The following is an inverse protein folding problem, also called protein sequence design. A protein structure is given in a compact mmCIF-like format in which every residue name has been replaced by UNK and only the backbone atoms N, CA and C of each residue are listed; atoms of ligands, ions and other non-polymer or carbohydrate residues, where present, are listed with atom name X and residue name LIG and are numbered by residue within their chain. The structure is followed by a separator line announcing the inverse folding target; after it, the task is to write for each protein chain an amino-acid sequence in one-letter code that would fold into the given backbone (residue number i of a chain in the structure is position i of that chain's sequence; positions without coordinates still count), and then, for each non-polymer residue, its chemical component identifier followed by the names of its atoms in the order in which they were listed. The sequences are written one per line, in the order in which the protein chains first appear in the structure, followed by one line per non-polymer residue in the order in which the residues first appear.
data_IF_562207661668
#
_entry.id   IF_562207661668
#
_cell.length_a   1.000
_cell.length_b   1.000
_cell.length_c   1.000
_cell.angle_alpha   90.00
_cell.angle_beta   90.00
_cell.angle_gamma   90.00
#
_symmetry.space_group_name_H-M   'P 1'
#
loop_
_entity.id
_entity.type
_entity.pdbx_description
1 polymer ?
#
# COMPACT_ATOMS: atom_id res chain seq x y z
N UNK A 1 11.90 14.82 -5.37
CA UNK A 1 12.50 13.50 -4.85
C UNK A 1 12.85 13.07 -6.66
N UNK A 2 11.90 13.26 -7.88
CA UNK A 2 12.91 13.18 -8.72
C UNK A 2 13.79 14.14 -9.64
N UNK A 3 13.42 15.39 -9.32
CA UNK A 3 14.38 16.29 -9.80
C UNK A 3 15.69 16.57 -9.43
N UNK A 4 15.96 15.89 -7.76
CA UNK A 4 17.12 15.19 -7.41
C UNK A 4 18.01 14.36 -7.84
N UNK A 5 17.45 13.54 -8.34
CA UNK A 5 17.87 11.76 -8.80
C UNK A 5 18.22 12.88 -10.49
N UNK A 6 17.85 13.45 -11.16
CA UNK A 6 18.15 13.80 -12.37
C UNK A 6 19.09 15.22 -12.13
N UNK A 7 19.44 15.54 -11.61
CA UNK A 7 19.86 17.22 -11.46
C UNK A 7 20.73 17.16 -10.38
N UNK A 8 20.97 16.16 -9.02
CA UNK A 8 21.96 16.01 -8.32
C UNK A 8 21.65 17.40 -7.38
N UNK A 9 22.42 17.12 -6.07
CA UNK A 9 22.10 18.38 -5.23
C UNK A 9 22.57 18.10 -3.95
N UNK A 10 22.78 18.64 -2.92
CA UNK A 10 23.84 18.35 -1.77
C UNK A 10 22.31 17.80 -1.03
N UNK A 11 22.67 16.68 0.37
CA UNK A 11 22.03 16.16 1.10
C UNK A 11 22.86 15.60 2.40
N UNK A 12 21.95 16.10 3.25
CA UNK A 12 22.54 15.27 4.77
C UNK A 12 22.63 13.52 5.01
N UNK A 13 23.40 13.02 4.77
CA UNK A 13 23.51 11.53 5.33
C UNK A 13 23.07 11.55 6.73
N UNK A 14 22.13 10.46 6.44
CA UNK A 14 21.52 10.53 8.27
C UNK A 14 22.00 9.99 8.90
N UNK A 15 23.19 8.91 8.99
CA UNK A 15 23.94 8.27 9.67
C UNK A 15 25.08 9.16 9.97
N UNK A 16 25.77 10.04 9.39
CA UNK A 16 26.87 10.89 9.72
C UNK A 16 26.82 12.06 10.06
N UNK A 17 25.42 12.69 9.65
CA UNK A 17 24.58 13.93 9.34
C UNK A 17 26.03 14.87 8.99
N UNK A 18 26.85 14.77 8.12
CA UNK A 18 27.54 15.42 6.73
C UNK A 18 26.74 15.83 5.83
N UNK A 19 26.97 16.60 5.19
CA UNK A 19 26.60 17.30 3.78
C UNK A 19 27.77 16.46 2.62
N UNK A 20 26.44 15.56 1.98
CA UNK A 20 26.85 14.89 0.53
C UNK A 20 26.76 15.55 -0.68
N UNK A 21 27.61 15.66 -1.62
CA UNK A 21 27.14 16.43 -3.12
C UNK A 21 26.67 15.10 -4.00
N UNK A 22 25.76 14.81 -4.38
CA UNK A 22 25.12 13.68 -5.87
C UNK A 22 24.97 14.48 -6.75
N UNK A 23 25.70 13.79 -7.59
CA UNK A 23 26.30 14.34 -8.93
C UNK A 23 24.74 14.81 -10.19
N UNK A 24 23.60 13.91 -9.68
CA UNK A 24 22.74 13.17 -10.29
C UNK A 24 22.74 12.29 -11.99
N UNK A 25 22.38 12.48 -12.83
CA UNK A 25 22.54 12.04 -13.97
C UNK A 25 22.74 10.33 -13.95
N UNK A 26 22.00 9.54 -12.70
CA UNK A 26 21.62 7.90 -12.58
C UNK A 26 21.07 7.37 -14.09
N UNK A 27 20.44 8.43 -14.71
CA UNK A 27 19.73 7.54 -16.09
C UNK A 27 19.99 8.97 -16.88
N UNK A 28 19.83 8.31 -18.41
CA UNK A 28 20.18 9.23 -19.56
C UNK A 28 18.41 10.41 -19.09
N UNK A 29 18.80 11.62 -18.70
CA UNK A 29 17.87 12.74 -18.72
C UNK A 29 16.67 12.83 -19.82
N UNK A 30 16.40 12.11 -20.78
CA UNK A 30 15.72 11.74 -21.79
C UNK A 30 14.61 11.36 -21.57
N UNK A 31 15.27 9.54 -21.14
CA UNK A 31 14.40 8.46 -20.84
C UNK A 31 14.06 8.64 -19.48
N UNK A 32 14.52 9.24 -18.62
CA UNK A 32 13.95 9.72 -17.29
C UNK A 32 13.06 10.77 -17.12
N UNK A 33 12.85 11.95 -18.09
CA UNK A 33 11.74 12.46 -18.22
C UNK A 33 10.69 12.01 -19.13
N UNK A 34 10.88 11.27 -19.66
CA UNK A 34 9.94 9.96 -20.72
C UNK A 34 9.20 9.42 -19.67
N UNK A 35 9.89 8.62 -18.97
CA UNK A 35 9.05 7.89 -17.81
C UNK A 35 8.59 8.38 -16.80
N UNK A 36 9.01 9.42 -16.29
CA UNK A 36 8.34 10.25 -15.29
C UNK A 36 7.12 10.65 -16.01
N UNK A 37 6.43 11.31 -17.11
CA UNK A 37 6.02 11.56 -18.11
C UNK A 37 4.63 10.09 -17.70
N UNK A 38 5.35 9.38 -18.61
CA UNK A 38 4.26 8.06 -18.80
C UNK A 38 3.70 7.34 -17.52
N UNK A 39 4.87 7.60 -16.05
CA UNK A 39 4.65 7.12 -14.71
C UNK A 39 3.20 7.99 -14.16
N UNK A 40 3.48 9.29 -14.73
CA UNK A 40 2.34 10.38 -13.91
C UNK A 40 1.13 10.24 -14.85
N UNK A 41 1.00 10.40 -16.01
CA UNK A 41 0.24 9.48 -17.04
C UNK A 41 -0.91 8.37 -16.78
N UNK A 42 0.28 7.39 -16.02
CA UNK A 42 -0.34 5.87 -15.70
C UNK A 42 -0.78 6.36 -14.68
N UNK A 43 -0.45 7.14 -13.30
CA UNK A 43 -1.23 7.78 -12.34
C UNK A 43 -2.31 8.16 -12.26
N UNK A 44 -2.51 9.25 -13.15
CA UNK A 44 -3.97 9.69 -13.58
C UNK A 44 -4.87 8.86 -13.95
N UNK A 45 -4.57 8.22 -14.63
CA UNK A 45 -5.33 7.04 -14.90
C UNK A 45 -5.85 5.81 -13.59
N UNK A 46 -4.64 5.73 -12.74
CA UNK A 46 -5.16 4.97 -11.82
C UNK A 46 -5.68 5.56 -10.90
N UNK A 47 -6.11 6.82 -11.13
CA UNK A 47 -7.16 7.57 -9.94
C UNK A 47 -8.49 6.81 -9.67
N UNK A 48 -8.92 6.45 -11.13
CA UNK A 48 -10.05 5.44 -10.54
C UNK A 48 -9.98 4.00 -10.56
N UNK A 49 -9.06 3.63 -9.65
CA UNK A 49 -8.16 2.86 -8.68
C UNK A 49 -9.47 1.94 -8.01
N UNK A 50 -10.77 3.01 -7.66
CA UNK A 50 -11.63 2.24 -7.41
C UNK A 50 -12.50 1.65 -8.34
N UNK A 51 -12.56 2.32 -9.37
CA UNK A 51 -13.75 1.49 -10.50
C UNK A 51 -12.90 -0.33 -11.25
N UNK A 52 -13.86 -0.61 -10.94
CA UNK A 52 -13.47 -2.27 -11.19
C UNK A 52 -13.52 -2.13 -12.45
N UNK A 53 -13.44 -1.29 -13.82
CA UNK A 53 -13.01 -1.61 -14.71
C UNK A 53 -11.75 -1.00 -15.56
N UNK A 54 -11.00 -1.04 -14.31
CA UNK A 54 -9.49 -0.46 -14.87
C UNK A 54 -8.88 -2.34 -15.23
N UNK A 55 -8.44 -2.53 -15.94
CA UNK A 55 -7.92 -3.29 -16.47
C UNK A 55 -6.07 -3.91 -15.69
N UNK A 56 -5.64 -2.39 -16.06
CA UNK A 56 -4.11 -2.29 -16.08
C UNK A 56 -4.21 -2.59 -14.64
N UNK A 57 -3.25 -2.95 -13.86
CA UNK A 57 -2.05 -3.33 -13.45
C UNK A 57 -1.05 -2.36 -12.90
N UNK A 58 -0.91 -1.86 -12.14
CA UNK A 58 0.18 -0.79 -11.89
C UNK A 58 1.98 -1.84 -11.34
N UNK A 59 1.60 -3.00 -11.16
CA UNK A 59 2.67 -3.94 -10.72
C UNK A 59 2.96 -4.54 -11.90
N UNK A 60 2.55 -4.42 -13.35
CA UNK A 60 3.22 -4.69 -14.28
C UNK A 60 3.95 -3.78 -14.96
N UNK A 61 4.25 -2.69 -14.51
CA UNK A 61 5.23 -1.79 -14.47
C UNK A 61 6.42 -1.72 -13.81
N UNK A 62 5.94 -2.60 -12.55
CA UNK A 62 7.36 -2.06 -11.87
C UNK A 62 8.25 -3.59 -12.36
N UNK A 63 9.46 -3.30 -12.98
CA UNK A 63 11.00 -4.13 -13.26
C UNK A 63 10.65 -5.34 -12.25
N UNK A 64 10.83 -6.35 -12.26
CA UNK A 64 11.08 -7.36 -11.52
C UNK A 64 12.86 -7.06 -10.62
N UNK A 65 12.19 -6.60 -9.19
CA UNK A 65 13.75 -6.52 -8.41
C UNK A 65 14.79 -7.61 -8.60
N UNK A 66 16.05 -7.31 -8.13
CA UNK A 66 17.27 -9.01 -8.49
C UNK A 66 17.12 -9.51 -7.24
N UNK A 67 15.87 -9.13 -6.24
CA UNK A 67 15.75 -10.06 -4.96
C UNK A 67 14.24 -10.65 -5.23
N UNK A 68 15.08 -12.03 -5.09
CA UNK A 68 13.39 -13.05 -5.64
C UNK A 68 11.81 -12.47 -4.94
N UNK A 69 11.48 -11.90 -5.09
CA UNK A 69 10.52 -11.24 -4.67
C UNK A 69 9.12 -11.73 -5.18
N UNK A 70 8.57 -12.87 -5.51
CA UNK A 70 7.81 -13.07 -6.74
C UNK A 70 6.68 -12.32 -6.36
N UNK A 71 5.96 -11.14 -6.83
CA UNK A 71 4.18 -11.14 -6.57
C UNK A 71 3.13 -12.16 -6.96
N UNK A 72 2.00 -11.85 -6.12
CA UNK A 72 1.18 -12.56 -6.05
C UNK A 72 0.33 -12.19 -7.31
N UNK A 73 -0.04 -13.20 -8.48
CA UNK A 73 -0.73 -12.57 -9.59
C UNK A 73 -2.37 -12.02 -8.87
N UNK A 74 -2.72 -11.04 -9.48
CA UNK A 74 -3.61 -10.31 -9.67
C UNK A 74 -5.49 -11.08 -8.99
N UNK A 75 -5.39 -11.99 -10.35
CA UNK A 75 -6.08 -13.13 -10.01
C UNK A 75 -6.38 -14.25 -8.88
N UNK A 76 -5.00 -14.21 -8.19
CA UNK A 76 -5.13 -15.33 -7.38
C UNK A 76 -5.59 -14.08 -5.91
N UNK A 77 -4.62 -13.52 -5.97
CA UNK A 77 -5.42 -12.25 -4.26
C UNK A 77 -6.68 -12.08 -4.66
N UNK A 78 -7.65 -12.27 -6.01
CA UNK A 78 -8.60 -12.11 -6.17
C UNK A 78 -9.70 -13.21 -5.72
N UNK A 79 -9.16 -14.62 -6.31
CA UNK A 79 -9.15 -16.03 -5.38
C UNK A 79 -9.34 -15.98 -3.78
N UNK A 80 -8.42 -15.41 -3.16
CA UNK A 80 -8.12 -15.42 -2.43
C UNK A 80 -9.10 -14.59 -0.77
N UNK A 81 -9.53 -13.58 -1.47
CA UNK A 81 -9.89 -12.43 -1.19
C UNK A 81 -11.32 -13.62 -1.24
N UNK A 82 -12.44 -13.48 -2.33
CA UNK A 82 -13.50 -14.16 -2.57
C UNK A 82 -13.25 -15.38 -1.26
N UNK A 83 -12.04 -16.44 -1.32
CA UNK A 83 -12.32 -17.39 -0.31
C UNK A 83 -12.71 -16.83 0.85
N UNK A 84 -12.06 -15.43 1.52
CA UNK A 84 -12.28 -15.16 2.59
C UNK A 84 -14.04 -14.89 3.34
N UNK A 85 -14.63 -14.29 1.96
CA UNK A 85 -16.18 -14.02 1.74
C UNK A 85 -16.59 -15.32 2.28
N UNK A 86 -16.22 -16.52 1.18
CA UNK A 86 -16.89 -17.83 1.50
C UNK A 86 -16.88 -18.44 2.87
N UNK A 87 -15.59 -18.17 3.58
CA UNK A 87 -15.46 -18.49 4.70
C UNK A 87 -16.36 -18.22 5.77
N UNK A 88 -16.08 -16.44 5.82
CA UNK A 88 -17.30 -15.17 6.00
C UNK A 88 -17.97 -14.96 6.05
N UNK A 89 -18.71 -15.15 5.66
CA UNK A 89 -20.04 -14.43 5.04
C UNK A 89 -20.73 -13.40 5.32
N UNK A 90 -20.87 -12.32 4.65
CA UNK A 90 -20.95 -10.77 5.13
C UNK A 90 -19.64 -9.85 5.69
N UNK A 91 -18.57 -10.97 6.21
CA UNK A 91 -17.39 -9.85 6.55
C UNK A 91 -16.80 -8.45 5.85
N UNK A 92 -17.21 -8.52 4.51
CA UNK A 92 -17.29 -7.26 4.02
C UNK A 92 -18.45 -6.26 4.55
N UNK A 93 -19.42 -6.53 5.05
CA UNK A 93 -20.24 -6.01 5.28
C UNK A 93 -20.43 -5.42 6.92
N UNK A 94 -19.87 -5.57 7.63
CA UNK A 94 -19.14 -4.96 8.84
C UNK A 94 -18.28 -3.89 8.67
N UNK A 95 -18.70 -3.05 9.36
CA UNK A 95 -17.93 -2.16 9.84
C UNK A 95 -16.94 -2.09 11.15
N UNK A 96 -17.19 -2.89 12.18
CA UNK A 96 -16.04 -3.40 12.82
C UNK A 96 -15.48 -4.70 12.67
N UNK A 97 -15.43 -5.00 11.45
CA UNK A 97 -14.72 -6.63 11.40
C UNK A 97 -13.20 -5.62 10.84
N UNK A 98 -12.34 -6.37 11.00
CA UNK A 98 -10.63 -5.94 10.77
C UNK A 98 -10.31 -7.36 9.82
N UNK A 99 -9.29 -6.57 8.74
CA UNK A 99 -8.55 -7.20 8.33
C UNK A 99 -6.85 -7.46 8.41
N UNK A 100 -6.03 -8.26 8.32
CA UNK A 100 -4.43 -7.75 8.44
C UNK A 100 -3.80 -8.75 7.45
N UNK A 101 -3.19 -7.96 6.81
CA UNK A 101 -1.86 -8.74 6.19
C UNK A 101 -0.57 -8.34 6.29
N UNK A 102 -0.16 -9.60 7.48
CA UNK A 102 1.07 -9.95 8.10
C UNK A 102 2.19 -10.15 7.24
N UNK A 103 2.21 -9.43 6.16
CA UNK A 103 3.62 -9.64 5.27
C UNK A 103 3.22 -9.01 3.84
N UNK A 104 2.72 -7.68 3.78
CA UNK A 104 2.57 -6.81 2.78
C UNK A 104 3.57 -6.85 1.73
N UNK A 105 3.63 -7.45 0.65
CA UNK A 105 4.56 -6.58 -0.55
C UNK A 105 4.57 -5.86 -0.99
N UNK A 106 2.80 -5.52 -2.25
CA UNK A 106 2.65 -5.07 -2.87
C UNK A 106 1.79 -4.05 -2.41
N UNK A 107 0.93 -4.09 -1.43
CA UNK A 107 -0.35 -3.80 -0.84
C UNK A 107 -1.72 -4.63 -1.62
N UNK A 108 -1.43 -5.80 -2.52
CA UNK A 108 -3.03 -6.13 -3.43
C UNK A 108 -3.34 -6.47 -3.07
N UNK A 109 -3.52 -7.71 -1.49
CA UNK A 109 -4.42 -7.73 -0.54
C UNK A 109 -5.19 -7.23 -0.37
N UNK A 110 -4.53 -5.88 0.55
CA UNK A 110 -5.12 -4.50 1.27
C UNK A 110 -5.76 -4.12 0.23
N UNK A 111 -5.59 -3.25 -0.74
CA UNK A 111 -6.13 -2.65 -2.15
C UNK A 111 -7.50 -3.62 -2.66
N UNK A 112 -7.49 -5.14 -2.24
CA UNK A 112 -8.58 -6.04 -2.66
C UNK A 112 -9.62 -5.80 -1.72
N UNK A 113 -9.06 -6.17 -0.44
CA UNK A 113 -10.13 -6.09 1.02
C UNK A 113 -10.70 -4.74 0.91
N UNK A 114 -9.89 -3.41 0.69
CA UNK A 114 -10.60 -2.18 0.82
C UNK A 114 -11.47 -1.75 -0.19
N UNK A 115 -11.43 -2.36 -1.44
CA UNK A 115 -12.23 -2.42 -2.42
C UNK A 115 -13.82 -2.85 -2.17
N UNK A 116 -13.73 -4.30 -2.06
CA UNK A 116 -14.91 -5.00 -1.06
C UNK A 116 -15.56 -4.54 -0.12
N UNK A 117 -14.84 -3.26 0.72
CA UNK A 117 -15.24 -3.13 2.13
C UNK A 117 -15.91 -1.46 1.41
N UNK A 118 -15.01 -0.69 0.77
CA UNK A 118 -15.65 0.12 -0.07
C UNK A 118 -16.88 0.00 -0.85
N UNK A 119 -17.47 -0.80 -1.65
CA UNK A 119 -18.29 -1.49 -2.39
C UNK A 119 -19.47 -2.03 -1.59
N UNK A 120 -19.53 -2.10 -0.68
CA UNK A 120 -20.50 -2.94 0.35
C UNK A 120 -21.37 -1.94 0.67
N UNK A 121 -22.17 -2.27 0.54
CA UNK A 121 -24.00 -1.77 0.11
C UNK A 121 -24.13 -1.56 1.71
N UNK A 122 -23.55 -2.60 2.82
CA UNK A 122 -24.34 -1.85 4.19
C UNK A 122 -23.26 -0.68 4.75
N UNK A 123 -21.83 -0.73 4.21
CA UNK A 123 -20.86 0.29 4.06
C UNK A 123 -21.07 1.11 3.75
N UNK A 124 -21.55 1.40 2.40
CA UNK A 124 -22.69 3.13 1.73
C UNK A 124 -23.25 3.61 2.60
N UNK A 125 -24.45 2.83 3.13
CA UNK A 125 -25.52 3.45 4.07
C UNK A 125 -24.97 3.74 5.23
N UNK A 126 -24.16 3.16 5.79
CA UNK A 126 -23.56 3.26 7.29
C UNK A 126 -22.46 4.65 7.01
N UNK A 127 -21.85 4.64 5.94
CA UNK A 127 -21.12 6.09 5.38
C UNK A 127 -21.60 6.45 4.45
N UNK A 128 -22.04 7.11 4.11
CA UNK A 128 -22.68 7.73 2.84
C UNK A 128 -21.58 8.67 2.12
N UNK A 129 -20.77 9.43 3.01
CA UNK A 129 -19.71 9.68 1.87
C UNK A 129 -18.76 8.73 2.12
N UNK A 130 -18.12 9.21 0.63
CA UNK A 130 -17.03 8.34 0.17
C UNK A 130 -15.65 8.66 0.98
N UNK A 131 -15.69 10.08 1.51
CA UNK A 131 -14.08 10.07 2.13
C UNK A 131 -14.45 9.91 3.92
N UNK A 132 -15.58 9.77 4.36
CA UNK A 132 -15.65 9.00 5.41
C UNK A 132 -15.39 8.39 5.95
N UNK A 133 -16.03 7.10 4.77
CA UNK A 133 -16.58 5.68 4.56
C UNK A 133 -14.93 4.95 4.49
N UNK A 134 -13.79 5.92 3.57
CA UNK A 134 -12.23 5.58 3.07
C UNK A 134 -11.77 5.67 4.59
N UNK A 135 -11.82 7.17 5.19
CA UNK A 135 -11.45 7.15 6.45
C UNK A 135 -11.36 5.76 7.31
N UNK A 136 -13.15 5.41 7.87
CA UNK A 136 -13.25 4.58 8.34
C UNK A 136 -12.57 2.86 8.04
N UNK A 137 -12.14 3.12 6.64
CA UNK A 137 -12.22 1.50 6.28
C UNK A 137 -10.55 1.35 6.59
N UNK A 138 -9.87 2.73 6.36
CA UNK A 138 -8.06 2.68 6.93
C UNK A 138 -7.48 2.75 8.05
N UNK A 139 -8.49 3.66 9.02
CA UNK A 139 -8.63 4.01 10.58
C UNK A 139 -8.60 2.74 11.19
N UNK A 140 -9.66 2.21 10.85
CA UNK A 140 -10.26 0.90 11.78
C UNK A 140 -10.27 -0.38 10.80
N UNK A 141 -10.17 -0.55 9.86
CA UNK A 141 -10.64 -2.27 9.07
C UNK A 141 -9.40 -2.45 8.74
N UNK A 142 -8.43 -1.94 7.85
CA UNK A 142 -7.10 -2.56 7.52
C UNK A 142 -6.40 -2.46 8.37
N UNK A 143 -5.26 -3.38 8.31
CA UNK A 143 -4.42 -3.41 8.50
C UNK A 143 -2.99 -4.04 8.10
N UNK A 144 -1.74 -3.59 8.07
CA UNK A 144 -0.40 -4.31 7.54
C UNK A 144 0.89 -3.82 7.70
N UNK A 145 1.68 -5.31 8.02
CA UNK A 145 2.98 -5.04 7.91
C UNK A 145 3.71 -5.13 6.82
N UNK A 146 4.73 -4.71 6.78
CA UNK A 146 6.11 -4.15 5.71
C UNK A 146 7.16 -4.98 6.40
N UNK A 147 7.68 -6.02 5.49
CA UNK A 147 9.16 -5.98 6.14
C UNK A 147 10.28 -5.28 6.37
N UNK A 148 10.23 -4.39 5.28
CA UNK A 148 11.23 -3.69 4.83
C UNK A 148 10.77 -2.40 4.65
N UNK A 149 11.27 -1.37 4.90
CA UNK A 149 11.33 0.18 4.61
C UNK A 149 10.84 0.28 2.86
N UNK A 150 11.57 -0.42 2.46
CA UNK A 150 11.65 -0.18 1.13
C UNK A 150 9.87 -0.95 0.37
N UNK A 151 9.37 -2.01 1.02
CA UNK A 151 8.34 -2.57 0.44
C UNK A 151 7.51 -1.55 1.23
N UNK A 152 7.60 -1.01 2.56
CA UNK A 152 6.32 -0.36 3.35
C UNK A 152 6.11 1.00 2.84
N UNK A 153 7.59 1.98 1.57
CA UNK A 153 6.67 2.79 1.51
C UNK A 153 6.31 2.95 -0.34
N UNK A 154 6.30 1.41 -1.09
CA UNK A 154 6.22 1.10 -2.25
C UNK A 154 4.45 0.24 -1.41
N UNK A 155 4.31 -0.11 -0.97
CA UNK A 155 2.86 -0.34 -0.78
C UNK A 155 1.78 0.74 -0.31
N UNK A 156 2.50 1.02 0.78
CA UNK A 156 1.37 2.31 1.39
C UNK A 156 1.41 3.52 0.59
N UNK A 157 2.52 3.58 -1.04
CA UNK A 157 2.31 5.00 -1.74
C UNK A 157 1.60 4.34 -2.62
N UNK A 158 1.21 2.56 -2.94
CA UNK A 158 0.37 2.36 -3.94
C UNK A 158 -1.21 2.66 -3.45
N UNK A 159 -1.50 2.03 -2.09
CA UNK A 159 -2.27 2.11 -1.43
C UNK A 159 -2.96 3.54 -0.99
N UNK A 160 -2.47 4.42 -0.52
CA UNK A 160 -2.74 5.57 -0.23
C UNK A 160 -2.44 6.99 -1.37
N UNK A 161 -1.67 6.98 -2.26
CA UNK A 161 -0.85 7.59 -2.68
C UNK A 161 -1.23 8.27 -4.65
N UNK A 162 -2.22 7.19 -4.74
CA UNK A 162 -3.07 7.37 -5.97
C UNK A 162 -4.19 8.75 -5.77
N UNK A 163 -4.92 8.57 -4.90
CA UNK A 163 -6.21 9.21 -4.93
C UNK A 163 -6.42 10.28 -3.80
N UNK A 164 -6.44 11.40 -4.36
CA UNK A 164 -6.31 12.71 -3.26
C UNK A 164 -7.14 12.34 -2.08
N UNK A 165 -8.25 11.82 -2.43
CA UNK A 165 -9.10 11.59 -0.73
C UNK A 165 -8.18 10.76 0.33
N UNK A 166 -7.36 9.90 -0.11
CA UNK A 166 -6.78 8.58 0.65
C UNK A 166 -5.22 9.44 1.04
N UNK A 167 -4.51 10.32 0.34
CA UNK A 167 -3.12 10.26 0.56
C UNK A 167 -3.01 11.27 2.10
N UNK A 168 -3.51 11.68 2.89
CA UNK A 168 -3.32 12.44 4.33
C UNK A 168 -4.60 11.66 5.30
N UNK A 169 -4.85 10.05 4.63
CA UNK A 169 -5.41 9.48 5.81
C UNK A 169 -4.86 8.64 6.69
N UNK A 170 -4.96 8.88 8.13
CA UNK A 170 -4.49 8.10 9.25
C UNK A 170 -4.76 6.12 8.99
N UNK A 171 -3.87 5.96 9.16
CA UNK A 171 -3.42 4.44 8.57
C UNK A 171 -2.83 3.48 9.47
N UNK A 172 -3.04 2.01 9.54
CA UNK A 172 -2.58 1.49 10.49
C UNK A 172 -1.73 0.07 9.66
N UNK A 173 -0.67 1.03 9.00
CA UNK A 173 0.21 0.37 8.14
C UNK A 173 1.51 0.45 8.80
N UNK A 174 2.09 -0.57 8.97
CA UNK A 174 3.95 -0.41 10.03
C UNK A 174 4.91 -0.90 8.92
N UNK A 175 5.44 -0.09 9.01
CA UNK A 175 7.09 -1.53 8.97
C UNK A 175 7.46 -2.41 10.34
N UNK A 176 7.28 -3.56 9.59
CA UNK A 176 7.33 -4.71 10.41
C UNK A 176 8.16 -6.17 10.06
N UNK A 177 8.86 -6.94 10.48
CA UNK A 177 8.70 -7.99 10.02
C UNK A 177 8.20 -8.95 10.87
N UNK A 178 7.10 -9.74 10.63
CA UNK A 178 6.36 -10.70 11.73
C UNK A 178 6.96 -11.86 11.59
N UNK A 179 7.77 -12.15 10.62
CA UNK A 179 8.19 -13.58 10.50
C UNK A 179 9.17 -14.23 12.06
N UNK A 180 9.94 -13.46 12.61
CA UNK A 180 10.44 -13.71 13.68
C UNK A 180 9.59 -14.40 15.04
N UNK A 181 8.36 -13.21 14.95
CA UNK A 181 7.30 -13.22 15.85
C UNK A 181 6.50 -14.71 16.12
N UNK A 182 6.39 -14.78 14.49
CA UNK A 182 5.56 -16.00 14.25
C UNK A 182 5.97 -17.39 14.44
N UNK A 183 7.55 -17.18 14.32
CA UNK A 183 8.12 -18.45 14.76
C UNK A 183 8.28 -18.55 16.44
N UNK A 184 8.35 -17.63 16.50
CA UNK A 184 8.76 -17.75 18.27
C UNK A 184 7.34 -18.01 19.37
N UNK A 185 6.43 -17.87 18.33
CA UNK A 185 4.64 -17.71 19.05
C UNK A 185 4.80 -16.60 19.95
N UNK A 186 5.50 -15.60 19.12
CA UNK A 186 4.88 -14.26 20.43
C UNK A 186 4.06 -13.05 19.35
N UNK A 187 3.81 -13.62 17.86
CA UNK A 187 3.26 -12.55 16.89
C UNK A 187 1.87 -11.99 17.59
N UNK A 188 0.96 -12.94 18.50
CA UNK A 188 -0.35 -12.32 19.11
C UNK A 188 0.02 -10.84 20.21
N UNK A 189 0.62 -11.07 20.91
CA UNK A 189 1.34 -10.58 22.04
C UNK A 189 2.00 -9.01 21.31
N UNK A 190 2.59 -9.43 20.06
CA UNK A 190 3.46 -8.11 19.65
C UNK A 190 2.29 -7.59 18.83
N UNK A 191 1.39 -8.12 18.11
CA UNK A 191 0.32 -6.86 17.58
C UNK A 191 -0.90 -6.30 18.52
N UNK A 192 -1.03 -6.94 19.63
CA UNK A 192 -1.26 -6.35 20.77
C UNK A 192 -0.80 -4.68 21.20
N UNK A 193 0.33 -4.95 21.39
CA UNK A 193 1.39 -4.25 22.05
C UNK A 193 1.68 -2.93 20.61
N UNK A 194 1.73 -2.93 19.34
CA UNK A 194 1.84 -2.61 18.20
C UNK A 194 0.61 -1.75 17.84
N UNK A 195 -0.52 -2.19 18.17
CA UNK A 195 -1.88 -0.81 17.78
C UNK A 195 -2.40 -1.21 19.26
N UNK A 196 -2.06 -1.07 20.57
CA UNK A 196 -2.80 -0.46 21.97
C UNK A 196 -2.38 0.57 21.85
N UNK A 197 -1.87 1.49 20.91
CA UNK A 197 -0.74 2.94 21.58
C UNK A 197 -1.96 3.35 20.58
N UNK A 198 -2.49 3.27 19.55
CA UNK A 198 -3.41 3.91 18.54
C UNK A 198 -5.25 3.86 19.12
N UNK A 199 -5.56 3.30 20.13
CA UNK A 199 -6.71 3.81 21.51
C UNK A 199 -6.76 5.10 21.98
#
# INVERSE_FOLDING_TARGET
QFKFLRDGGDYVEEETGQTKHFDGQLFDSVVFDDSVKEFLALKKKLADYFDEKSVEDIFDYIPPQKTNQIFTPKTMVKKMVDMLEQENPGCFDMPDKTFIDLYMKSGLYITKIVKRLYQSDEMKKRFPENKERLKHIFEKQVYGLAPTEIIYKIATSYILGFDEDTKNIKHNFRQLDALPYAKDGTLEQMLDELYSEDE
#
